data_IF_779503029473
#
_entry.id   IF_779503029473
#
_cell.length_a   1.000
_cell.length_b   1.000
_cell.length_c   1.000
_cell.angle_alpha   90.00
_cell.angle_beta   90.00
_cell.angle_gamma   90.00
#
_symmetry.space_group_name_H-M   'P 1'
#
loop_
_entity.id
_entity.type
_entity.pdbx_description
1 polymer ?
#
# COMPACT_ATOMS: atom_id res chain seq x y z
N UNK A 1 5.37 14.12 -16.88
CA UNK A 1 5.62 12.88 -17.92
C UNK A 1 4.34 12.87 -18.45
N UNK A 2 4.17 12.89 -19.92
CA UNK A 2 3.64 12.79 -20.88
C UNK A 2 2.49 11.94 -20.75
N UNK A 3 1.30 12.09 -21.47
CA UNK A 3 0.70 10.78 -21.64
C UNK A 3 1.32 9.28 -22.64
N UNK A 4 1.66 8.92 -22.22
CA UNK A 4 1.85 7.85 -23.12
C UNK A 4 2.06 6.60 -21.74
N UNK A 5 2.27 4.78 -22.39
CA UNK A 5 2.12 3.45 -21.63
C UNK A 5 3.55 3.21 -21.20
N UNK A 6 4.36 3.42 -20.28
CA UNK A 6 5.80 3.35 -20.03
C UNK A 6 6.25 1.77 -19.39
N UNK A 7 6.64 0.63 -20.32
CA UNK A 7 6.82 -0.30 -20.03
C UNK A 7 8.30 -0.34 -19.37
N UNK A 8 7.95 0.43 -18.24
CA UNK A 8 10.02 0.71 -17.46
C UNK A 8 9.55 0.55 -16.23
N UNK A 9 10.92 0.39 -15.22
CA UNK A 9 10.58 0.35 -13.60
C UNK A 9 11.34 1.92 -13.60
N UNK A 10 10.38 2.82 -12.85
CA UNK A 10 11.11 4.10 -12.11
C UNK A 10 11.62 3.90 -10.88
N UNK A 11 12.86 4.20 -10.78
CA UNK A 11 14.01 4.21 -9.66
C UNK A 11 14.29 5.59 -9.05
N UNK A 12 13.74 5.74 -8.08
CA UNK A 12 14.11 7.01 -7.52
C UNK A 12 15.77 7.08 -6.73
N UNK A 13 16.60 6.35 -6.49
CA UNK A 13 17.96 5.76 -6.61
C UNK A 13 18.20 6.75 -5.60
N UNK A 14 17.53 7.22 -4.21
CA UNK A 14 17.89 7.82 -3.20
C UNK A 14 17.81 9.17 -3.27
N UNK A 15 16.93 9.80 -4.62
CA UNK A 15 16.71 11.45 -4.74
C UNK A 15 15.55 11.66 -4.23
N UNK A 16 15.51 12.68 -3.30
CA UNK A 16 14.82 13.53 -3.07
C UNK A 16 13.83 14.34 -4.65
N UNK A 17 13.46 13.60 -5.47
CA UNK A 17 12.51 13.95 -6.87
C UNK A 17 11.22 13.91 -6.98
N UNK A 18 10.81 14.72 -7.03
CA UNK A 18 8.91 14.83 -7.92
C UNK A 18 9.36 13.96 -9.37
N UNK A 19 8.61 12.98 -9.28
CA UNK A 19 8.03 12.33 -10.62
C UNK A 19 6.40 12.48 -10.42
N UNK A 20 6.20 13.23 -11.74
CA UNK A 20 4.41 13.55 -11.35
C UNK A 20 4.35 13.43 -13.10
N UNK A 21 3.24 12.89 -13.68
CA UNK A 21 2.16 13.03 -15.01
C UNK A 21 2.06 14.86 -14.83
N UNK A 22 1.09 15.22 -16.10
CA UNK A 22 0.70 16.45 -16.24
C UNK A 22 -0.42 16.48 -15.39
N UNK A 23 -1.05 16.13 -14.55
CA UNK A 23 -2.09 16.03 -13.66
C UNK A 23 -1.67 17.31 -13.29
N UNK A 24 -0.24 17.32 -12.44
CA UNK A 24 0.44 18.71 -11.51
C UNK A 24 0.35 19.95 -12.23
N UNK A 25 0.02 19.62 -13.27
CA UNK A 25 0.01 21.26 -14.27
C UNK A 25 -1.21 21.90 -14.28
N UNK A 26 -2.65 21.03 -14.37
CA UNK A 26 -3.89 21.34 -13.93
C UNK A 26 -5.11 20.71 -13.21
N UNK A 27 -4.93 19.79 -12.35
CA UNK A 27 -5.08 18.84 -12.53
C UNK A 27 -6.34 18.12 -12.65
N UNK A 28 -6.11 18.22 -14.28
CA UNK A 28 -6.46 17.12 -14.62
C UNK A 28 -6.76 15.32 -14.70
N UNK A 29 -7.47 14.87 -14.29
CA UNK A 29 -7.74 13.41 -13.98
C UNK A 29 -7.29 12.49 -15.08
N UNK A 30 -7.57 13.16 -16.57
CA UNK A 30 -7.72 12.13 -17.71
C UNK A 30 -6.07 12.40 -18.01
N UNK A 31 -4.91 12.83 -16.99
CA UNK A 31 -3.81 13.02 -17.28
C UNK A 31 -2.89 11.34 -16.34
N UNK A 32 -4.29 11.49 -14.82
CA UNK A 32 -3.73 9.83 -14.56
C UNK A 32 -3.85 8.61 -14.92
N UNK A 33 -5.44 8.98 -15.77
CA UNK A 33 -5.91 7.46 -16.58
C UNK A 33 -5.10 7.24 -18.11
N UNK A 34 -3.96 8.16 -18.65
CA UNK A 34 -3.50 8.28 -19.77
C UNK A 34 -1.95 8.49 -19.58
N UNK A 35 -1.40 7.92 -18.54
CA UNK A 35 0.00 8.46 -18.18
C UNK A 35 0.11 7.31 -17.40
N UNK A 36 0.57 5.61 -17.95
CA UNK A 36 0.55 4.43 -17.25
C UNK A 36 1.83 4.14 -17.26
N UNK A 37 2.68 3.70 -15.82
CA UNK A 37 3.68 2.62 -15.45
C UNK A 37 3.06 1.56 -15.50
N UNK A 38 3.63 0.86 -16.36
CA UNK A 38 3.21 -0.58 -16.72
C UNK A 38 4.41 -1.91 -16.18
N UNK A 39 4.01 -2.66 -15.96
CA UNK A 39 5.01 -3.63 -14.82
C UNK A 39 5.10 -5.19 -15.58
N UNK A 40 4.22 -4.93 -16.83
CA UNK A 40 3.83 -5.98 -17.89
C UNK A 40 4.83 -6.73 -18.12
N UNK A 41 6.25 -5.87 -18.37
CA UNK A 41 7.69 -6.72 -18.94
C UNK A 41 8.86 -6.30 -18.56
N UNK A 42 9.15 -6.72 -17.17
CA UNK A 42 10.14 -6.18 -16.42
C UNK A 42 11.56 -6.76 -17.23
N UNK A 43 12.12 -6.15 -17.64
CA UNK A 43 13.65 -6.81 -17.94
C UNK A 43 14.47 -7.65 -16.99
N UNK A 44 14.53 -7.36 -15.58
CA UNK A 44 14.67 -8.48 -14.82
C UNK A 44 13.41 -8.46 -13.58
N UNK A 45 12.98 -9.76 -13.84
CA UNK A 45 11.84 -10.68 -12.88
C UNK A 45 11.66 -10.48 -11.76
N UNK A 46 13.53 -10.27 -10.81
CA UNK A 46 13.44 -10.16 -9.53
C UNK A 46 13.58 -8.74 -9.11
N UNK A 47 13.10 -8.09 -9.88
CA UNK A 47 12.88 -6.35 -9.48
C UNK A 47 11.73 -5.54 -10.55
N UNK A 48 10.67 -6.71 -10.32
CA UNK A 48 9.76 -6.42 -10.98
C UNK A 48 8.58 -5.69 -10.16
N UNK A 49 8.90 -4.37 -9.39
CA UNK A 49 7.61 -3.22 -9.14
C UNK A 49 8.09 -2.13 -10.09
N UNK A 50 6.79 -1.40 -10.20
CA UNK A 50 6.47 -1.00 -11.54
C UNK A 50 7.31 0.85 -11.05
N UNK A 51 7.49 0.85 -9.43
CA UNK A 51 8.32 1.94 -9.09
C UNK A 51 9.19 1.55 -7.78
N UNK A 52 10.36 2.26 -7.59
CA UNK A 52 11.42 1.80 -7.03
C UNK A 52 11.15 2.76 -5.76
N UNK A 53 11.55 3.38 -4.89
CA UNK A 53 11.70 4.19 -3.63
C UNK A 53 12.79 3.64 -2.45
N UNK A 54 13.75 3.13 -2.68
CA UNK A 54 14.34 2.47 -1.88
C UNK A 54 16.23 3.23 -1.62
N UNK A 55 16.63 2.78 -0.72
CA UNK A 55 17.62 3.38 0.22
C UNK A 55 18.43 2.17 0.18
N UNK A 56 19.70 2.14 0.03
CA UNK A 56 20.40 1.31 1.01
C UNK A 56 21.06 1.55 2.43
N UNK A 57 20.82 2.66 2.74
CA UNK A 57 21.14 2.56 4.36
C UNK A 57 19.85 2.86 4.73
N UNK A 58 19.90 2.60 6.04
CA UNK A 58 18.62 3.05 7.04
C UNK A 58 18.99 4.86 7.48
N UNK A 59 18.02 5.55 6.62
CA UNK A 59 18.19 6.86 6.81
C UNK A 59 17.22 7.20 7.98
N UNK A 60 17.77 8.46 8.45
CA UNK A 60 17.57 9.13 10.06
C UNK A 60 16.76 10.13 9.42
N UNK A 61 16.40 10.79 8.11
CA UNK A 61 16.15 12.11 7.80
C UNK A 61 14.80 11.48 7.51
N UNK A 62 13.63 12.51 8.11
CA UNK A 62 12.32 12.68 7.19
C UNK A 62 11.98 13.39 6.44
N UNK A 63 13.37 12.75 4.86
CA UNK A 63 12.75 13.66 3.86
C UNK A 63 11.80 13.30 2.84
N UNK A 64 10.78 14.07 2.80
CA UNK A 64 9.61 13.41 1.87
C UNK A 64 9.55 14.48 0.88
N UNK A 65 10.85 15.38 0.83
CA UNK A 65 11.01 15.57 -0.86
C UNK A 65 10.42 14.64 -2.00
N UNK A 66 10.87 13.63 -2.05
CA UNK A 66 9.93 12.54 -3.14
C UNK A 66 8.89 12.46 -2.98
N UNK A 67 8.30 12.46 -4.34
CA UNK A 67 6.96 12.35 -4.45
C UNK A 67 6.45 11.94 -5.79
N UNK A 68 5.64 11.28 -6.14
CA UNK A 68 5.11 10.05 -7.25
C UNK A 68 3.70 10.79 -7.02
N UNK A 69 3.46 11.50 -8.33
CA UNK A 69 1.82 12.31 -8.46
C UNK A 69 1.38 11.80 -9.65
N UNK A 70 0.31 11.32 -9.52
CA UNK A 70 -0.83 11.45 -10.63
C UNK A 70 -0.79 10.50 -12.10
N UNK A 71 -0.65 8.55 -11.36
CA UNK A 71 -0.24 8.02 -12.38
C UNK A 71 -1.17 7.08 -12.09
N UNK A 72 -1.20 6.02 -13.17
CA UNK A 72 -2.29 4.79 -13.25
C UNK A 72 -0.63 3.82 -13.06
N UNK A 73 -0.64 2.47 -11.96
CA UNK A 73 0.85 1.73 -11.62
C UNK A 73 -0.24 0.34 -11.48
N UNK A 74 -0.12 -0.16 -12.90
CA UNK A 74 -0.24 -1.47 -13.21
C UNK A 74 0.58 -2.70 -13.37
N UNK A 75 0.51 -3.73 -13.52
CA UNK A 75 0.97 -5.20 -13.80
C UNK A 75 2.08 -5.59 -12.90
N UNK A 76 2.31 -5.06 -12.44
CA UNK A 76 3.85 -4.79 -11.48
C UNK A 76 3.96 -5.91 -10.90
N UNK A 77 4.98 -7.52 -10.59
CA UNK A 77 5.05 -8.32 -9.65
C UNK A 77 6.00 -8.56 -8.62
N UNK A 78 6.65 -7.60 -8.61
CA UNK A 78 7.13 -7.19 -7.22
C UNK A 78 8.83 -7.22 -7.23
N UNK A 79 9.54 -6.60 -6.61
CA UNK A 79 10.76 -7.35 -6.20
C UNK A 79 11.20 -7.87 -5.18
N UNK A 80 12.25 -8.99 -5.54
CA UNK A 80 12.90 -9.48 -4.55
C UNK A 80 14.43 -9.01 -3.66
N UNK A 81 13.85 -9.04 -2.55
CA UNK A 81 15.00 -8.58 -1.73
C UNK A 81 14.98 -9.63 -0.13
N UNK A 82 16.15 -9.18 0.19
CA UNK A 82 16.55 -9.41 1.92
C UNK A 82 15.90 -8.91 2.90
N UNK A 83 14.68 -8.80 3.56
CA UNK A 83 13.94 -8.05 4.98
C UNK A 83 15.05 -7.98 5.65
N UNK A 84 15.58 -6.51 5.71
CA UNK A 84 16.48 -6.08 6.99
C UNK A 84 16.31 -6.20 7.92
N UNK A 85 15.07 -6.96 8.81
CA UNK A 85 14.80 -7.30 10.46
C UNK A 85 14.94 -8.57 10.31
N UNK A 86 15.62 -9.43 9.68
CA UNK A 86 15.67 -10.93 9.12
C UNK A 86 14.64 -12.17 9.12
N UNK A 87 13.36 -11.20 8.67
CA UNK A 87 12.23 -11.87 8.35
C UNK A 87 12.86 -13.30 7.52
N UNK A 88 13.86 -12.81 6.34
CA UNK A 88 13.91 -13.52 5.02
C UNK A 88 13.89 -12.90 3.58
N UNK A 89 13.92 -13.72 2.88
CA UNK A 89 14.00 -12.72 1.31
C UNK A 89 12.39 -13.26 0.86
N UNK A 90 12.03 -11.87 0.50
CA UNK A 90 10.36 -11.74 0.36
C UNK A 90 10.56 -11.04 -1.16
N UNK A 91 9.60 -11.44 -1.66
CA UNK A 91 8.91 -10.81 -3.29
C UNK A 91 8.37 -9.53 -2.44
N UNK A 92 8.29 -8.43 -2.90
CA UNK A 92 7.10 -7.29 -2.37
C UNK A 92 7.21 -5.95 -3.47
N UNK A 93 6.19 -5.31 -3.00
CA UNK A 93 5.95 -4.13 -3.70
C UNK A 93 5.56 -4.23 -4.81
N UNK A 94 4.37 -4.99 -5.34
CA UNK A 94 3.41 -4.97 -7.02
C UNK A 94 3.80 -3.34 -7.97
N UNK A 95 3.10 -2.90 -7.44
CA UNK A 95 3.13 -0.99 -7.74
C UNK A 95 4.20 -0.62 -7.95
N UNK A 96 4.28 -0.39 -6.23
CA UNK A 96 5.18 0.48 -5.22
C UNK A 96 6.02 -0.41 -4.29
N UNK A 97 7.17 -0.08 -4.05
CA UNK A 97 8.21 -1.09 -2.91
C UNK A 97 8.99 0.79 -2.67
N UNK A 98 8.60 0.67 -1.45
CA UNK A 98 9.55 2.02 -0.67
C UNK A 98 10.62 1.16 0.75
N UNK A 99 11.39 1.38 0.88
CA UNK A 99 11.94 1.31 1.86
C UNK A 99 13.02 2.27 2.51
N UNK A 100 13.22 2.46 3.61
CA UNK A 100 13.69 3.61 4.16
C UNK A 100 14.23 4.82 3.98
N UNK A 101 12.80 5.37 3.26
CA UNK A 101 12.49 6.70 2.52
C UNK A 101 10.73 7.40 3.18
N UNK A 102 10.65 8.25 3.13
CA UNK A 102 9.85 9.07 3.33
C UNK A 102 8.51 9.64 2.43
N UNK A 103 8.63 8.98 0.87
CA UNK A 103 7.64 9.77 0.01
C UNK A 103 6.51 10.03 0.22
N UNK A 104 6.03 11.14 -0.97
CA UNK A 104 4.43 11.50 -0.88
C UNK A 104 4.17 10.80 -1.85
N UNK A 105 3.20 10.24 -1.90
CA UNK A 105 2.46 9.28 -2.98
C UNK A 105 0.74 9.79 -2.84
N UNK A 106 0.51 10.43 -4.22
CA UNK A 106 -0.55 11.07 -4.09
C UNK A 106 -1.14 11.05 -5.85
N UNK A 107 -2.49 11.01 -5.79
CA UNK A 107 -3.35 11.21 -6.76
C UNK A 107 -2.66 10.41 -7.51
N UNK A 108 -2.35 8.72 -7.33
CA UNK A 108 -2.22 7.49 -8.31
C UNK A 108 -3.49 6.83 -8.40
N UNK A 109 -3.73 5.68 -9.15
CA UNK A 109 -4.54 4.78 -9.39
C UNK A 109 -3.77 3.70 -9.83
N UNK A 110 -3.65 2.63 -8.60
CA UNK A 110 -2.59 1.82 -8.55
C UNK A 110 -3.15 0.02 -8.54
N UNK A 111 -3.06 -0.03 -9.80
CA UNK A 111 -4.20 -1.35 -10.04
C UNK A 111 -3.46 -2.26 -10.56
N UNK A 112 -4.40 -4.16 -10.36
CA UNK A 112 -3.97 -4.46 -11.33
C UNK A 112 -1.84 -5.33 -10.81
N UNK A 113 -1.77 -5.04 -9.51
CA UNK A 113 -0.24 -5.88 -9.43
C UNK A 113 -0.38 -7.03 -8.19
N UNK A 114 0.19 -7.58 -9.36
CA UNK A 114 0.28 -9.37 -8.74
C UNK A 114 1.52 -9.71 -7.94
N UNK A 115 1.67 -9.84 -6.76
CA UNK A 115 2.73 -10.64 -6.26
C UNK A 115 2.69 -11.66 -5.58
N UNK A 116 2.81 -12.57 -6.12
CA UNK A 116 1.85 -13.76 -5.87
C UNK A 116 3.25 -14.91 -6.10
N UNK A 117 4.35 -14.88 -6.79
CA UNK A 117 4.69 -16.00 -7.24
C UNK A 117 6.52 -16.24 -5.97
N UNK A 118 6.05 -16.97 -5.34
CA UNK A 118 7.14 -17.71 -4.02
C UNK A 118 8.42 -18.59 -4.63
N UNK A 119 8.67 -18.71 -5.78
CA UNK A 119 9.54 -19.01 -6.16
C UNK A 119 10.80 -18.68 -5.47
N UNK A 120 11.78 -19.18 -4.50
CA UNK A 120 13.01 -18.70 -4.01
C UNK A 120 12.86 -17.99 -2.88
N UNK A 121 11.51 -17.43 -2.38
CA UNK A 121 11.03 -16.12 -1.81
C UNK A 121 10.19 -17.03 -0.25
N UNK A 122 10.95 -16.49 0.87
CA UNK A 122 9.59 -17.04 2.19
C UNK A 122 8.20 -17.00 2.08
N UNK A 123 7.80 -15.59 1.19
CA UNK A 123 6.18 -15.03 0.97
C UNK A 123 6.28 -13.92 -0.01
N UNK A 124 5.96 -13.42 -0.16
CA UNK A 124 4.92 -12.44 -0.91
C UNK A 124 3.76 -11.43 -0.78
N UNK A 125 4.11 -10.22 -0.73
CA UNK A 125 3.76 -9.14 0.32
C UNK A 125 3.34 -7.73 -0.40
N UNK A 126 2.67 -7.09 -0.29
CA UNK A 126 2.17 -5.60 -0.54
C UNK A 126 2.03 -5.67 -2.40
N UNK A 127 0.89 -5.79 -2.49
CA UNK A 127 0.34 -6.52 -4.51
C UNK A 127 0.56 -4.82 -4.77
N UNK A 128 -0.37 -4.11 -4.20
CA UNK A 128 -0.32 -2.44 -4.93
C UNK A 128 0.88 -1.57 -3.94
N UNK A 129 1.26 -1.72 -2.82
CA UNK A 129 2.38 -1.31 -1.91
C UNK A 129 3.17 -1.63 -0.85
N UNK A 130 4.40 -1.85 -0.70
CA UNK A 130 4.83 -2.36 0.06
C UNK A 130 5.60 -0.94 0.76
N UNK A 131 5.65 -0.56 1.78
CA UNK A 131 6.36 0.21 2.30
C UNK A 131 7.11 0.30 4.47
N UNK A 132 8.23 -0.35 4.29
CA UNK A 132 9.25 -0.40 5.06
C UNK A 132 9.80 0.84 5.67
N UNK A 133 10.11 1.34 7.16
CA UNK A 133 11.13 1.98 7.92
C UNK A 133 11.45 3.12 7.08
N UNK A 134 9.80 3.92 7.35
CA UNK A 134 10.20 5.36 6.98
C UNK A 134 8.60 6.18 7.05
N UNK A 135 8.59 7.68 7.19
CA UNK A 135 7.33 8.10 7.81
C UNK A 135 6.49 8.74 6.59
N UNK A 136 6.10 7.96 5.10
CA UNK A 136 5.67 8.48 4.29
C UNK A 136 4.12 8.75 4.34
N UNK A 137 3.78 9.04 3.28
CA UNK A 137 2.19 9.53 2.98
C UNK A 137 1.52 9.13 2.30
N UNK A 138 0.35 8.46 2.04
CA UNK A 138 -0.17 7.54 0.88
C UNK A 138 -1.64 8.34 0.93
N UNK A 139 -1.78 9.67 0.02
CA UNK A 139 -3.12 10.65 0.39
C UNK A 139 -4.04 10.54 -1.40
N UNK A 140 -4.69 10.22 -1.42
CA UNK A 140 -5.73 10.72 -2.55
C UNK A 140 -5.70 9.45 -3.60
N UNK A 141 -5.15 8.59 -3.30
CA UNK A 141 -4.59 7.48 -4.01
C UNK A 141 -5.84 6.24 -4.54
N UNK A 142 -6.29 5.86 -5.23
CA UNK A 142 -7.31 4.84 -5.45
C UNK A 142 -6.24 3.41 -5.63
N UNK A 143 -6.21 2.34 -4.83
CA UNK A 143 -5.54 1.19 -4.71
C UNK A 143 -6.66 0.01 -4.78
N UNK A 144 -6.52 -0.30 -5.91
CA UNK A 144 -7.87 -1.80 -5.75
C UNK A 144 -7.17 -3.14 -6.95
N UNK A 145 -7.85 -3.78 -6.89
CA UNK A 145 -7.67 -4.61 -7.56
C UNK A 145 -5.88 -5.75 -8.19
N UNK A 146 -5.29 -5.21 -6.42
CA UNK A 146 -4.05 -5.91 -6.41
C UNK A 146 -4.26 -7.26 -5.79
N UNK A 147 -3.27 -8.06 -5.87
CA UNK A 147 -3.37 -9.10 -4.86
C UNK A 147 -1.21 -9.48 -4.36
N UNK A 148 -1.61 -10.06 -3.19
CA UNK A 148 -0.27 -10.99 -2.87
C UNK A 148 -0.47 -11.87 -2.26
N UNK A 149 0.59 -12.71 -0.94
CA UNK A 149 0.07 -13.85 -0.05
C UNK A 149 -0.47 -12.85 1.31
N UNK A 150 0.23 -11.68 1.52
CA UNK A 150 -0.47 -11.00 2.22
C UNK A 150 -0.08 -8.88 1.98
N UNK A 151 -0.95 -8.32 2.65
CA UNK A 151 -1.73 -7.24 2.57
C UNK A 151 -1.53 -6.64 0.58
N UNK A 152 -2.46 -7.17 -0.04
CA UNK A 152 -2.78 -7.25 -0.97
C UNK A 152 -2.89 -5.74 -1.55
N UNK A 153 -3.31 -4.95 -1.21
CA UNK A 153 -3.51 -3.60 -1.47
C UNK A 153 -1.90 -2.56 -1.06
N UNK A 154 -1.90 -2.90 0.55
CA UNK A 154 -0.69 -2.07 1.53
C UNK A 154 0.34 -3.07 2.27
N UNK A 155 1.54 -3.10 2.42
CA UNK A 155 2.12 -3.44 3.89
C UNK A 155 2.59 -2.44 3.99
N UNK A 156 2.29 -2.15 5.72
CA UNK A 156 2.86 -1.19 6.32
C UNK A 156 4.13 -1.96 7.28
N UNK A 157 5.34 -1.86 7.45
CA UNK A 157 6.20 -2.81 7.67
C UNK A 157 7.55 -1.60 8.93
N UNK A 158 7.23 -1.32 9.82
CA UNK A 158 8.22 -1.15 10.72
C UNK A 158 8.11 0.59 10.18
N UNK A 159 6.53 1.07 9.79
CA UNK A 159 6.46 2.24 9.16
C UNK A 159 5.64 3.33 10.10
N UNK A 160 5.79 4.88 10.18
CA UNK A 160 5.05 5.62 10.56
C UNK A 160 3.93 6.20 9.60
N UNK A 161 3.30 5.66 8.73
CA UNK A 161 3.25 6.12 8.11
C UNK A 161 1.59 7.00 7.73
N UNK A 162 1.36 8.39 7.04
CA UNK A 162 -0.32 8.36 6.79
C UNK A 162 -0.53 8.08 6.03
N UNK A 163 -1.86 7.14 6.07
CA UNK A 163 -2.95 6.83 5.02
C UNK A 163 -4.01 7.66 5.01
N UNK A 164 -4.18 8.25 3.90
CA UNK A 164 -5.39 9.69 4.17
C UNK A 164 -6.17 9.70 3.13
N UNK A 165 -7.50 9.66 2.74
CA UNK A 165 -8.52 9.81 1.59
C UNK A 165 -7.86 9.15 0.23
N UNK A 166 -7.65 8.03 0.67
CA UNK A 166 -7.36 6.67 -0.04
C UNK A 166 -8.69 5.72 -0.34
N UNK A 167 -9.15 5.26 -2.05
CA UNK A 167 -10.03 4.04 -1.98
C UNK A 167 -8.79 3.04 -1.41
N UNK A 168 -9.19 1.95 -1.09
CA UNK A 168 -8.14 0.72 -0.59
C UNK A 168 -9.64 -0.15 -0.93
N UNK A 169 -10.02 -0.87 -2.30
CA UNK A 169 -11.07 -2.07 -2.93
C UNK A 169 -10.48 -2.80 -3.58
N UNK A 170 -11.06 -4.24 -3.73
CA UNK A 170 -11.18 -5.27 -4.10
C UNK A 170 -9.68 -6.20 -4.27
N UNK A 171 -8.80 -5.61 -3.22
CA UNK A 171 -7.60 -6.22 -2.70
C UNK A 171 -7.66 -7.24 -2.60
N UNK A 172 -6.76 -8.65 -2.79
CA UNK A 172 -6.53 -9.68 -2.35
C UNK A 172 -5.83 -10.08 -1.46
N UNK A 173 -5.61 -11.00 0.01
CA UNK A 173 -4.41 -11.64 0.01
C UNK A 173 -4.78 -12.85 0.44
N UNK A 174 -3.44 -13.80 -0.02
CA UNK A 174 -3.57 -15.52 -0.01
C UNK A 174 -3.15 -16.15 0.91
N UNK A 175 -3.31 -15.30 2.46
CA UNK A 175 -3.61 -15.87 3.82
C UNK A 175 -2.30 -16.27 4.98
N UNK A 176 -1.53 -15.75 4.07
CA UNK A 176 -0.21 -15.87 4.72
C UNK A 176 -0.09 -14.65 5.62
N UNK A 177 0.74 -15.20 7.21
CA UNK A 177 0.46 -14.42 8.09
C UNK A 177 -1.12 -13.73 8.46
N UNK A 178 -1.70 -14.32 8.51
CA UNK A 178 -3.02 -13.66 8.55
C UNK A 178 -3.43 -12.28 7.46
N UNK A 179 -3.04 -12.26 6.55
CA UNK A 179 -2.97 -11.05 6.11
C UNK A 179 -3.89 -9.93 5.87
N UNK A 180 -3.39 -8.93 5.68
CA UNK A 180 -4.85 -7.89 5.66
C UNK A 180 -5.31 -8.03 3.62
N UNK A 181 -6.53 -7.93 3.63
CA UNK A 181 -6.80 -7.92 2.02
C UNK A 181 -6.51 -6.61 1.45
N UNK A 182 -6.67 -5.75 2.10
CA UNK A 182 -6.72 -4.11 1.94
C UNK A 182 -5.55 -3.97 2.19
N UNK A 183 -4.74 -3.67 3.91
CA UNK A 183 -4.22 -3.32 4.92
C UNK A 183 -3.32 -4.28 5.49
N UNK A 184 -1.85 -4.92 5.64
CA UNK A 184 -1.21 -5.52 6.53
C UNK A 184 -0.51 -4.84 7.31
N UNK A 185 -0.33 -4.28 8.36
CA UNK A 185 0.23 -3.91 9.51
C UNK A 185 0.94 -4.40 10.41
N UNK A 186 2.96 -4.36 10.18
CA UNK A 186 3.39 -5.04 11.54
C UNK A 186 4.15 -4.20 12.01
N UNK A 187 4.48 -4.81 13.04
CA UNK A 187 5.81 -3.74 14.15
C UNK A 187 5.30 -2.45 14.40
N UNK A 188 6.02 -1.76 15.22
CA UNK A 188 5.79 -0.09 15.24
C UNK A 188 6.80 0.51 15.06
N UNK A 189 6.64 1.94 14.30
CA UNK A 189 7.99 2.65 14.00
C UNK A 189 7.91 3.49 15.27
N UNK A 190 9.19 4.64 15.40
CA UNK A 190 8.87 5.58 16.45
C UNK A 190 8.05 6.56 16.48
N UNK A 191 7.41 7.11 14.92
CA UNK A 191 6.01 8.05 14.60
C UNK A 191 4.76 7.03 14.61
N UNK A 192 3.73 7.65 14.92
CA UNK A 192 2.59 6.74 15.23
C UNK A 192 1.90 6.58 13.18
N UNK A 193 1.26 5.68 13.58
CA UNK A 193 0.28 4.98 12.29
C UNK A 193 -0.84 5.61 12.52
N UNK A 194 -1.54 6.62 11.51
CA UNK A 194 -2.73 7.07 11.28
C UNK A 194 -3.37 6.69 9.97
N UNK A 195 -4.47 6.12 9.93
CA UNK A 195 -5.24 5.89 8.64
C UNK A 195 -6.80 6.42 8.72
N UNK A 196 -7.03 7.79 8.11
CA UNK A 196 -7.85 8.73 8.34
C UNK A 196 -8.71 9.01 7.24
N UNK A 197 -9.89 9.13 6.70
CA UNK A 197 -10.58 10.01 5.69
C UNK A 197 -10.71 8.52 4.83
N UNK A 198 -10.60 6.83 4.59
CA UNK A 198 -10.56 6.47 4.15
C UNK A 198 -11.37 5.03 3.21
N UNK A 199 -12.04 5.04 2.41
CA UNK A 199 -12.99 3.87 2.16
C UNK A 199 -11.72 2.64 2.17
N UNK A 200 -12.40 1.56 2.92
CA UNK A 200 -11.42 0.11 3.14
C UNK A 200 -12.51 -0.77 2.29
N UNK A 201 -12.70 -1.34 1.65
CA UNK A 201 -13.97 -2.21 0.99
C UNK A 201 -13.81 -2.85 0.43
N UNK A 202 -14.84 -4.22 0.36
CA UNK A 202 -14.76 -5.19 -0.59
C UNK A 202 -12.89 -5.83 -0.92
N UNK A 203 -12.66 -5.85 0.59
CA UNK A 203 -11.19 -6.53 0.24
C UNK A 203 -11.17 -8.28 1.04
N UNK A 204 -10.36 -8.78 0.48
CA UNK A 204 -10.28 -10.52 0.51
C UNK A 204 -9.23 -10.97 1.21
N UNK A 205 -8.89 -12.22 1.87
CA UNK A 205 -8.35 -13.00 2.41
C UNK A 205 -8.81 -13.91 2.52
N UNK A 206 -7.88 -14.81 1.95
CA UNK A 206 -8.54 -16.21 1.78
C UNK A 206 -8.76 -17.59 3.42
N UNK A 207 -7.45 -16.78 4.34
CA UNK A 207 -7.55 -17.72 5.24
C UNK A 207 -8.82 -17.09 6.44
N UNK A 208 -9.33 -18.05 6.86
CA UNK A 208 -10.37 -17.55 8.23
C UNK A 208 -9.92 -16.72 9.30
N UNK A 209 -8.27 -17.05 9.57
CA UNK A 209 -8.03 -16.48 10.83
C UNK A 209 -7.28 -14.61 10.38
N UNK A 210 -7.62 -14.66 8.91
CA UNK A 210 -6.99 -13.33 7.96
C UNK A 210 -8.20 -12.22 8.52
N UNK A 211 -8.07 -10.56 7.97
CA UNK A 211 -8.83 -10.01 7.75
C UNK A 211 -9.12 -9.27 5.87
N UNK A 212 -10.13 -9.76 5.47
CA UNK A 212 -10.14 -8.54 4.21
C UNK A 212 -9.74 -7.04 4.53
N UNK A 213 -10.06 -6.48 5.47
CA UNK A 213 -10.05 -5.09 5.43
C UNK A 213 -8.55 -4.58 5.78
N UNK A 214 -8.19 -5.09 7.19
CA UNK A 214 -7.25 -4.44 7.85
C UNK A 214 -6.39 -5.81 8.94
N UNK A 215 -5.29 -5.55 8.58
CA UNK A 215 -4.89 -6.57 9.59
C UNK A 215 -3.39 -6.19 10.48
N UNK A 216 -3.82 -5.95 11.64
CA UNK A 216 -2.80 -5.62 12.54
C UNK A 216 -2.18 -5.99 13.38
N UNK A 217 -0.86 -6.54 13.20
CA UNK A 217 0.00 -7.45 14.25
C UNK A 217 1.45 -6.71 14.83
N UNK A 218 1.53 -6.80 16.25
CA UNK A 218 2.15 -6.34 16.89
C UNK A 218 2.62 -4.51 16.67
N UNK A 219 1.49 -4.10 15.91
CA UNK A 219 1.70 -2.46 15.59
C UNK A 219 0.30 -2.15 16.77
N UNK A 220 0.54 -0.75 16.59
CA UNK A 220 -0.49 0.57 17.41
C UNK A 220 -1.01 1.36 15.98
N UNK A 221 -2.03 1.27 15.51
CA UNK A 221 -2.51 1.80 14.57
C UNK A 221 -4.24 2.67 15.28
N UNK A 222 -3.83 3.90 14.66
CA UNK A 222 -4.85 4.70 14.52
C UNK A 222 -5.68 4.76 13.49
N UNK A 223 -7.12 4.41 13.74
CA UNK A 223 -8.13 4.55 12.76
C UNK A 223 -8.91 5.73 13.04
N UNK A 224 -9.54 6.45 11.89
CA UNK A 224 -10.44 7.47 12.35
C UNK A 224 -11.19 8.63 11.10
N UNK A 225 -12.22 8.40 11.07
CA UNK A 225 -13.24 9.08 9.84
C UNK A 225 -13.02 8.18 8.89
N UNK A 226 -13.23 6.62 8.45
CA UNK A 226 -13.00 5.66 7.62
C UNK A 226 -14.23 5.08 7.56
N UNK A 227 -14.47 4.48 6.60
CA UNK A 227 -15.37 3.55 6.48
C UNK A 227 -14.89 2.61 6.15
N UNK A 228 -14.70 1.29 6.66
CA UNK A 228 -14.48 -0.02 7.15
C UNK A 228 -15.76 -1.29 6.30
N UNK A 229 -16.28 -1.99 5.23
CA UNK A 229 -17.35 -2.22 4.66
C UNK A 229 -16.99 -2.83 3.78
N UNK A 230 -17.90 -4.29 3.85
CA UNK A 230 -17.98 -5.40 2.65
C UNK A 230 -17.07 -6.21 2.53
N UNK A 231 -15.62 -6.29 3.54
CA UNK A 231 -14.68 -6.84 3.28
C UNK A 231 -15.16 -8.35 3.85
N UNK A 232 -14.43 -9.33 3.59
CA UNK A 232 -14.64 -10.62 3.51
C UNK A 232 -13.47 -11.10 4.86
N UNK A 233 -14.21 -12.17 5.56
CA UNK A 233 -13.44 -12.66 6.47
C UNK A 233 -13.32 -11.81 7.61
N UNK A 234 -12.96 -10.67 8.05
CA UNK A 234 -13.08 -9.43 8.95
C UNK A 234 -12.71 -8.26 7.87
N UNK A 235 -13.43 -7.19 8.74
CA UNK A 235 -13.67 -5.94 8.70
C UNK A 235 -12.10 -5.36 9.32
N UNK A 236 -11.67 -5.89 10.38
CA UNK A 236 -10.49 -5.63 11.15
C UNK A 236 -9.82 -6.89 12.13
N UNK A 237 -9.04 -7.32 12.20
CA UNK A 237 -8.11 -8.01 13.00
C UNK A 237 -6.96 -7.68 13.59
N UNK A 238 -7.03 -7.36 15.00
CA UNK A 238 -5.94 -6.76 16.00
C UNK A 238 -6.69 -5.96 16.98
N UNK A 239 -6.05 -5.21 17.29
CA UNK A 239 -6.25 -3.65 18.18
C UNK A 239 -6.19 -2.13 18.07
N UNK A 240 -6.68 -2.15 16.61
CA UNK A 240 -5.77 -0.45 16.61
C UNK A 240 -7.17 0.70 17.72
N UNK A 241 -6.68 1.26 18.31
CA UNK A 241 -7.70 2.67 18.34
C UNK A 241 -8.72 3.36 17.45
N UNK A 242 -10.08 2.74 17.42
CA UNK A 242 -11.11 3.53 16.00
C UNK A 242 -11.96 4.68 16.63
N UNK A 243 -12.21 5.41 16.15
CA UNK A 243 -12.92 6.24 16.59
C UNK A 243 -13.76 7.13 14.89
N UNK A 244 -15.20 7.38 15.14
CA UNK A 244 -15.89 8.68 14.72
C UNK A 244 -15.39 7.80 12.80
N UNK A 245 -15.22 5.97 13.19
CA UNK A 245 -15.41 5.61 11.50
C UNK A 245 -17.00 4.72 11.73
N UNK A 246 -17.11 4.22 10.20
CA UNK A 246 -18.42 3.31 10.09
C UNK A 246 -17.79 1.81 9.95
N UNK A 247 -18.26 0.90 10.60
CA UNK A 247 -17.52 -0.32 10.61
C UNK A 247 -18.82 -1.16 10.33
N UNK A 248 -18.71 -2.23 9.41
CA UNK A 248 -19.87 -3.18 9.14
C UNK A 248 -19.29 -4.04 10.57
N UNK A 249 -20.69 -4.25 10.93
CA UNK A 249 -20.82 -5.22 12.22
C UNK A 249 -20.26 -4.38 13.66
N UNK A 250 -20.20 -3.14 13.22
CA UNK A 250 -19.42 -2.14 14.10
C UNK A 250 -17.90 -2.50 15.14
N UNK A 251 -17.45 -1.25 15.66
CA UNK A 251 -16.28 -1.50 16.74
C UNK A 251 -16.75 -0.42 17.53
N UNK A 252 -15.76 -0.65 18.60
CA UNK A 252 -16.09 0.02 19.95
C UNK A 252 -15.02 1.18 19.86
N UNK A 253 -15.77 2.27 20.50
CA UNK A 253 -14.77 3.66 20.27
C UNK A 253 -15.72 4.62 20.29
N UNK A 254 -15.39 6.05 20.68
CA UNK A 254 -15.88 7.17 19.82
C UNK A 254 -16.33 7.67 18.84
N UNK A 255 -17.38 8.13 18.73
CA UNK A 255 -18.37 8.36 17.55
C UNK A 255 -18.19 7.29 16.33
N UNK A 256 -18.06 5.79 16.61
CA UNK A 256 -18.35 4.58 15.66
C UNK A 256 -19.83 4.62 15.48
N UNK A 257 -19.74 4.16 14.71
CA UNK A 257 -21.49 3.85 13.49
C UNK A 257 -21.10 2.72 13.33
N UNK A 258 -22.37 1.56 12.79
CA UNK A 258 -22.55 0.93 11.78
C UNK A 258 -23.71 1.19 11.40
N UNK A 259 -23.66 1.37 9.76
CA UNK A 259 -24.96 2.00 8.85
C UNK A 259 -24.41 1.64 7.60
N UNK A 260 -25.20 1.21 6.88
CA UNK A 260 -24.74 1.28 5.55
C UNK A 260 -24.53 2.50 5.01
N UNK A 261 -23.44 2.42 4.05
CA UNK A 261 -22.81 3.80 3.84
C UNK A 261 -23.37 3.91 2.38
N UNK A 262 -23.91 5.33 2.30
CA UNK A 262 -24.93 6.16 1.31
C UNK A 262 -24.00 6.30 -0.10
#
# INVERSE_FOLDING_TARGET
>A
MAPDVYYENIHFREKGIVVASHYILDNNNAYIDSTVINGSNPSNPDTASCVLIVSDSAYTTEDTSAALIGFTITQGAGTKWQDEHGAGLYREGGGILIQYLSPRIRNNIIVNNQVTNTQGVTSTGGGGIRCGDGNLSIINNIIVLNSALYGGGIVLNYTGALIKNNIIAYDSAGGAYGGGGGIWAYANAPSPRIIENNVIAYNYNSSAYGAGGLRIWSSSVTLRNNIIWGNINNQIYGSPTVTYCNVQGGWTGEGNIDTLPF
#
